data_IF_806534373480
#
_entry.id   IF_806534373480
#
_cell.length_a   1.000
_cell.length_b   1.000
_cell.length_c   1.000
_cell.angle_alpha   90.00
_cell.angle_beta   90.00
_cell.angle_gamma   90.00
#
_symmetry.space_group_name_H-M   'P 1'
#
loop_
_entity.id
_entity.type
_entity.pdbx_description
1 polymer ?
#
# COMPACT_ATOMS: atom_id res chain seq x y z
N UNK A 1 -7.47 8.84 -2.87
CA UNK A 1 -7.22 7.79 -3.75
C UNK A 1 -7.48 7.86 -5.09
N UNK A 2 -8.58 8.36 -5.60
CA UNK A 2 -8.76 8.59 -7.10
C UNK A 2 -7.38 9.40 -7.83
N UNK A 3 -6.61 10.31 -7.57
CA UNK A 3 -5.27 10.19 -7.84
C UNK A 3 -3.87 9.35 -8.66
N UNK A 4 -4.31 8.10 -7.76
CA UNK A 4 -3.76 6.94 -8.02
C UNK A 4 -3.79 6.48 -9.57
N UNK A 5 -4.99 6.37 -9.92
CA UNK A 5 -5.01 5.97 -11.64
C UNK A 5 -4.21 6.90 -12.45
N UNK A 6 -4.18 7.83 -12.67
CA UNK A 6 -3.75 9.19 -13.37
C UNK A 6 -2.20 8.81 -13.38
N UNK A 7 -2.22 8.85 -12.21
CA UNK A 7 -0.13 8.75 -12.02
C UNK A 7 -0.21 7.61 -12.34
N UNK A 8 -0.82 6.30 -11.77
CA UNK A 8 -0.24 4.58 -12.32
C UNK A 8 -0.28 4.97 -13.64
N UNK A 9 -0.83 5.18 -14.84
CA UNK A 9 -0.86 5.29 -16.15
C UNK A 9 0.25 6.28 -16.91
N UNK A 10 0.84 7.45 -15.82
CA UNK A 10 1.39 8.61 -16.21
C UNK A 10 3.04 7.65 -16.36
N UNK A 11 2.88 6.68 -14.72
CA UNK A 11 3.79 5.56 -14.41
C UNK A 11 4.53 4.69 -15.39
N UNK A 12 3.19 4.33 -16.06
CA UNK A 12 3.44 3.41 -17.27
C UNK A 12 3.57 3.82 -18.64
N UNK A 13 3.15 4.75 -18.90
CA UNK A 13 4.03 5.81 -20.16
C UNK A 13 5.56 6.08 -19.77
N UNK A 14 6.47 6.21 -18.43
CA UNK A 14 7.48 6.80 -18.70
C UNK A 14 7.76 5.38 -18.41
N UNK A 15 7.67 4.20 -17.82
CA UNK A 15 8.46 2.73 -17.77
C UNK A 15 8.71 2.19 -19.39
N UNK A 16 7.49 2.65 -20.15
CA UNK A 16 7.72 2.32 -21.61
C UNK A 16 8.49 2.70 -22.53
N UNK A 17 7.66 4.19 -22.21
CA UNK A 17 8.74 5.07 -23.51
C UNK A 17 9.49 5.91 -22.83
N UNK A 18 9.86 6.27 -22.08
CA UNK A 18 10.49 7.44 -21.17
C UNK A 18 11.18 6.78 -19.95
N UNK A 19 12.23 5.79 -20.02
CA UNK A 19 12.77 5.49 -18.43
C UNK A 19 13.21 6.47 -17.85
N UNK A 20 14.12 7.32 -18.51
CA UNK A 20 14.53 8.42 -17.70
C UNK A 20 13.81 9.53 -17.26
N UNK A 21 12.82 9.13 -17.58
CA UNK A 21 11.83 10.13 -16.49
C UNK A 21 10.77 9.43 -15.55
N UNK A 22 10.80 8.39 -15.45
CA UNK A 22 10.74 6.70 -14.21
C UNK A 22 10.82 7.71 -12.61
N UNK A 23 11.71 8.29 -12.90
CA UNK A 23 12.29 8.74 -11.09
C UNK A 23 11.01 9.70 -10.86
N UNK A 24 10.47 10.63 -11.62
CA UNK A 24 9.66 11.32 -11.59
C UNK A 24 8.72 11.04 -11.01
N UNK A 25 7.66 10.11 -12.09
CA UNK A 25 6.54 9.39 -10.96
C UNK A 25 6.70 8.51 -9.70
N UNK A 26 8.05 7.89 -9.58
CA UNK A 26 8.38 6.97 -8.07
C UNK A 26 8.26 8.72 -6.68
N UNK A 27 9.03 9.14 -7.35
CA UNK A 27 8.85 10.51 -6.33
C UNK A 27 7.44 11.62 -6.13
N UNK A 28 6.26 11.21 -7.42
CA UNK A 28 5.29 11.84 -7.09
C UNK A 28 4.33 10.92 -6.47
N UNK A 29 5.05 9.42 -6.56
CA UNK A 29 4.06 8.59 -6.02
C UNK A 29 4.42 8.88 -4.32
N UNK A 30 5.61 8.61 -4.08
CA UNK A 30 6.06 9.15 -2.67
C UNK A 30 5.55 10.26 -2.26
N UNK A 31 5.80 11.44 -2.86
CA UNK A 31 5.03 12.45 -2.33
C UNK A 31 3.33 12.29 -1.45
N UNK A 32 2.81 11.96 -2.66
CA UNK A 32 1.32 11.29 -2.29
C UNK A 32 1.11 10.25 -1.47
N UNK A 33 1.95 9.81 -1.30
CA UNK A 33 1.83 8.55 0.02
C UNK A 33 2.28 9.06 1.09
N UNK A 34 3.17 10.12 1.49
CA UNK A 34 3.45 10.76 2.49
C UNK A 34 2.45 11.70 2.56
N UNK A 35 1.98 12.52 1.89
CA UNK A 35 0.88 13.41 2.20
C UNK A 35 -0.88 12.66 2.53
N UNK A 36 -0.71 11.37 2.22
CA UNK A 36 -1.85 10.66 2.32
C UNK A 36 -1.62 10.28 4.53
N UNK A 37 -0.58 10.07 4.22
CA UNK A 37 -0.42 9.31 5.85
C UNK A 37 -0.63 10.52 6.73
N UNK A 38 0.40 11.65 6.51
CA UNK A 38 -0.17 12.98 7.31
C UNK A 38 -1.53 13.00 7.38
N UNK A 39 -2.08 12.97 6.32
CA UNK A 39 -4.22 13.42 6.51
C UNK A 39 -4.56 12.31 7.25
N UNK A 40 -4.36 11.01 7.28
CA UNK A 40 -4.54 9.96 7.64
C UNK A 40 -4.68 9.96 9.58
N UNK A 41 -3.00 10.56 9.93
CA UNK A 41 -2.76 10.54 11.44
C UNK A 41 -3.71 11.69 11.81
N UNK A 42 -3.64 12.83 10.83
CA UNK A 42 -4.54 14.25 11.23
C UNK A 42 -6.21 13.59 11.45
N UNK A 43 -6.26 12.87 10.89
CA UNK A 43 -7.66 12.24 11.18
C UNK A 43 -8.02 11.43 12.44
N UNK A 44 -7.41 10.72 12.15
CA UNK A 44 -6.95 9.97 13.51
C UNK A 44 -7.22 10.46 15.05
N UNK A 45 -6.76 12.17 14.70
CA UNK A 45 -6.39 12.34 15.99
C UNK A 45 -7.72 13.25 16.16
N UNK A 46 -8.48 13.89 15.12
CA UNK A 46 -9.62 14.48 15.24
C UNK A 46 -10.43 13.94 15.94
N UNK A 47 -10.95 12.80 15.03
CA UNK A 47 -12.10 11.84 15.35
C UNK A 47 -12.00 10.67 16.75
N UNK A 48 -13.06 11.09 17.62
CA UNK A 48 -13.22 10.45 18.83
C UNK A 48 -14.02 9.46 18.52
N UNK A 49 -14.91 9.16 18.06
CA UNK A 49 -15.79 8.06 17.63
C UNK A 49 -15.03 6.60 16.91
N UNK A 50 -15.99 5.69 16.74
CA UNK A 50 -16.43 4.78 15.80
C UNK A 50 -15.52 4.50 15.00
N UNK A 51 -15.66 5.84 14.09
CA UNK A 51 -14.61 6.07 12.81
C UNK A 51 -13.28 6.32 12.95
N UNK A 52 -13.50 6.29 13.89
CA UNK A 52 -11.40 6.25 14.31
C UNK A 52 -10.23 4.82 13.82
N UNK A 53 -11.29 3.78 14.02
CA UNK A 53 -10.82 2.33 13.68
C UNK A 53 -10.92 2.54 12.23
N UNK A 54 -11.84 3.04 11.66
CA UNK A 54 -11.87 3.45 10.11
C UNK A 54 -10.88 3.87 8.99
N UNK A 55 -10.70 5.11 10.35
CA UNK A 55 -8.85 6.23 9.70
C UNK A 55 -8.02 5.28 9.93
N UNK A 56 -8.12 4.42 11.01
CA UNK A 56 -6.80 3.07 11.28
C UNK A 56 -6.76 2.53 10.22
N UNK A 57 -7.81 2.31 10.15
CA UNK A 57 -7.76 1.29 8.85
C UNK A 57 -7.44 1.66 7.60
N UNK A 58 -7.17 2.61 7.11
CA UNK A 58 -6.95 3.45 5.95
C UNK A 58 -5.24 3.69 6.44
N UNK A 59 -5.22 4.09 7.39
CA UNK A 59 -3.44 4.34 7.57
C UNK A 59 -2.71 2.82 7.81
N UNK A 60 -3.44 1.94 8.33
CA UNK A 60 -2.83 0.87 8.05
C UNK A 60 -2.48 -0.05 6.37
N UNK A 61 -3.52 0.27 5.65
CA UNK A 61 -3.45 0.14 4.22
C UNK A 61 -2.56 1.19 3.62
N UNK A 62 -2.38 2.33 3.82
CA UNK A 62 -1.08 3.61 3.26
C UNK A 62 -0.01 2.78 3.60
N UNK A 63 0.21 2.34 4.78
CA UNK A 63 1.49 2.10 5.48
C UNK A 63 2.17 0.82 4.75
N UNK A 64 1.41 -0.48 4.41
CA UNK A 64 1.23 -1.56 3.92
C UNK A 64 1.55 -1.51 2.03
N UNK A 65 0.42 -0.18 1.49
CA UNK A 65 1.27 0.05 0.10
C UNK A 65 2.37 0.80 0.02
N UNK A 66 2.77 1.68 1.16
CA UNK A 66 3.84 2.34 1.03
C UNK A 66 5.37 1.41 0.85
N UNK A 67 5.05 0.24 1.52
CA UNK A 67 6.22 -0.98 1.30
C UNK A 67 5.87 -1.73 0.34
N UNK A 68 4.47 -1.81 -0.61
CA UNK A 68 4.52 -2.34 -1.41
C UNK A 68 5.26 -1.42 -2.63
N UNK A 69 5.31 -0.25 -3.16
CA UNK A 69 5.59 1.21 -3.66
C UNK A 69 7.14 0.42 -3.78
N UNK A 70 8.22 0.20 -3.32
CA UNK A 70 8.84 -0.46 -3.12
C UNK A 70 9.35 -1.44 -4.17
N UNK A 71 8.51 -2.24 -4.26
CA UNK A 71 8.83 -3.62 -5.44
C UNK A 71 8.29 -2.59 -6.96
N UNK A 72 7.99 -1.43 -7.03
CA UNK A 72 7.77 -0.85 -8.20
C UNK A 72 8.81 -0.43 -9.14
N UNK A 73 9.59 0.07 -8.44
CA UNK A 73 11.40 0.78 -8.76
C UNK A 73 12.58 -0.32 -8.50
N UNK A 74 13.62 0.03 -8.88
CA UNK A 74 14.68 -0.22 -8.98
C UNK A 74 15.40 -0.87 -7.13
N UNK A 75 15.07 -0.34 -6.45
CA UNK A 75 15.18 -0.38 -5.04
C UNK A 75 14.82 -1.61 -4.36
N UNK A 76 14.66 -2.32 -5.14
CA UNK A 76 14.67 -4.12 -4.26
C UNK A 76 15.13 -5.07 -3.93
N UNK A 77 15.49 -4.82 -2.44
CA UNK A 77 16.48 -5.72 -1.97
C UNK A 77 15.35 -7.07 -1.40
N UNK A 78 15.81 -8.31 -1.53
CA UNK A 78 15.76 -9.56 -0.99
C UNK A 78 15.17 -9.63 0.46
N UNK A 79 15.25 -8.79 1.70
CA UNK A 79 14.87 -8.14 3.16
C UNK A 79 13.81 -7.28 2.89
N UNK A 80 13.59 -7.04 2.08
CA UNK A 80 12.01 -6.03 1.71
C UNK A 80 10.77 -7.10 1.53
N UNK A 81 11.22 -7.98 1.13
CA UNK A 81 10.13 -9.17 1.21
C UNK A 81 9.16 -9.46 2.25
N UNK A 82 10.41 -10.06 3.34
CA UNK A 82 10.07 -10.41 4.99
C UNK A 82 9.18 -8.75 5.08
N UNK A 83 9.79 -7.21 4.61
CA UNK A 83 9.13 -6.36 5.27
C UNK A 83 7.68 -6.50 4.89
N UNK A 84 7.32 -6.61 3.46
CA UNK A 84 6.15 -6.47 3.64
C UNK A 84 4.89 -7.54 4.04
N UNK A 85 5.69 -8.80 4.25
CA UNK A 85 4.71 -9.51 5.07
C UNK A 85 4.64 -8.91 6.33
N UNK A 86 5.26 -8.74 6.78
CA UNK A 86 4.94 -8.01 8.20
C UNK A 86 3.92 -6.70 8.35
N UNK A 87 4.41 -6.25 7.22
CA UNK A 87 3.39 -4.92 6.94
C UNK A 87 1.62 -5.64 6.62
N UNK A 88 1.54 -6.56 6.15
CA UNK A 88 0.56 -7.33 5.71
C UNK A 88 0.14 -8.06 6.68
N UNK A 89 0.35 -9.30 7.53
CA UNK A 89 -0.35 -9.37 9.01
C UNK A 89 -0.44 -8.25 9.94
N UNK A 90 0.17 -7.28 9.54
CA UNK A 90 -0.68 -6.20 11.09
C UNK A 90 -1.43 -5.82 10.22
N UNK A 91 -1.74 -5.34 8.69
CA UNK A 91 -2.62 -4.76 8.17
C UNK A 91 -4.10 -5.36 8.09
N UNK A 92 -3.91 -6.85 8.14
CA UNK A 92 -5.27 -7.53 7.93
C UNK A 92 -5.92 -7.82 9.25
N UNK A 93 -4.47 -7.75 10.06
CA UNK A 93 -4.91 -7.58 12.11
C UNK A 93 -5.95 -6.53 12.55
N UNK A 94 -5.47 -5.30 11.80
CA UNK A 94 -6.35 -3.82 11.77
C UNK A 94 -7.70 -4.10 10.95
N UNK A 95 -7.61 -4.74 10.11
CA UNK A 95 -8.86 -4.64 8.68
C UNK A 95 -10.20 -5.55 9.46
N UNK A 96 -9.61 -6.95 10.22
CA UNK A 96 -10.55 -7.54 11.18
C UNK A 96 -10.96 -7.32 12.07
N UNK A 97 -10.30 -6.08 13.17
CA UNK A 97 -10.71 -5.56 14.28
C UNK A 97 -11.60 -4.49 13.59
N UNK A 98 -11.26 -3.37 12.53
CA UNK A 98 -12.38 -2.18 12.46
C UNK A 98 -13.70 -2.93 11.79
N UNK A 99 -13.89 -4.06 10.89
CA UNK A 99 -14.83 -4.49 10.57
C UNK A 99 -15.65 -5.08 11.70
N UNK A 100 -15.05 -6.21 12.79
CA UNK A 100 -15.83 -6.43 14.29
C UNK A 100 -16.44 -4.92 15.07
N UNK A 101 -15.91 -3.79 14.65
CA UNK A 101 -16.01 -2.51 16.04
C UNK A 101 -16.75 -1.61 14.92
N UNK A 102 -17.16 -1.19 14.14
CA UNK A 102 -17.74 -0.63 13.11
C UNK A 102 -18.89 -1.04 12.32
N UNK A 103 -20.04 -0.84 12.10
CA UNK A 103 -20.98 -1.43 11.35
C UNK A 103 -21.39 -1.04 10.18
N UNK A 104 -21.31 0.44 10.38
CA UNK A 104 -21.67 1.59 9.06
C UNK A 104 -20.72 1.44 7.94
N UNK A 105 -19.68 1.67 7.80
CA UNK A 105 -18.24 1.87 6.74
C UNK A 105 -17.82 0.48 6.81
N UNK A 106 -18.16 -0.55 7.17
CA UNK A 106 -17.11 -2.12 6.98
C UNK A 106 -16.70 -2.43 5.97
N UNK A 107 -17.72 -1.75 4.58
CA UNK A 107 -17.12 -1.94 3.19
C UNK A 107 -15.77 -1.22 2.88
N UNK A 108 -15.52 -0.24 3.32
CA UNK A 108 -14.22 0.40 3.45
C UNK A 108 -12.60 -0.64 3.81
N UNK A 109 -12.97 -1.46 5.27
CA UNK A 109 -11.73 -2.37 5.41
C UNK A 109 -12.38 -3.67 4.57
N UNK A 110 -12.85 -4.06 4.07
CA UNK A 110 -12.97 -5.05 3.37
C UNK A 110 -12.60 -5.25 1.88
N UNK A 111 -12.50 -3.59 1.44
CA UNK A 111 -12.38 -3.52 -0.06
C UNK A 111 -10.50 -3.98 0.40
N UNK A 112 -10.20 -3.26 1.50
CA UNK A 112 -8.57 -3.16 1.52
C UNK A 112 -8.01 -4.78 1.98
N UNK A 113 -9.17 -5.42 3.13
CA UNK A 113 -8.28 -6.44 2.72
C UNK A 113 -8.22 -7.49 1.36
N UNK A 114 -9.48 -7.41 0.35
CA UNK A 114 -9.34 -7.93 -0.99
C UNK A 114 -7.93 -7.50 -1.51
N UNK A 115 -7.96 -5.74 -1.79
CA UNK A 115 -6.90 -5.56 -2.54
C UNK A 115 -5.55 -6.27 -1.93
N UNK A 116 -5.06 -6.34 -0.27
CA UNK A 116 -3.99 -7.06 0.27
C UNK A 116 -3.96 -7.94 -0.07
N UNK A 117 -4.97 -9.00 0.21
CA UNK A 117 -4.90 -10.47 -0.96
C UNK A 117 -4.20 -10.38 -2.32
N UNK A 118 -4.57 -9.74 -3.05
CA UNK A 118 -4.00 -9.12 -4.35
C UNK A 118 -2.56 -8.90 -4.06
N UNK A 119 -2.11 -8.05 -3.61
CA UNK A 119 -1.13 -7.64 -3.34
C UNK A 119 -0.21 -8.52 -2.28
N UNK A 120 0.05 -9.30 -1.83
CA UNK A 120 0.06 -10.54 -1.41
C UNK A 120 0.32 -11.29 -2.59
N UNK A 121 -0.80 -12.10 -3.27
CA UNK A 121 -0.25 -12.83 -4.33
C UNK A 121 0.42 -12.52 -5.19
N UNK A 122 0.63 -10.74 -5.39
CA UNK A 122 1.60 -10.55 -6.80
C UNK A 122 3.31 -10.80 -6.28
N UNK A 123 3.64 -10.27 -4.43
CA UNK A 123 5.08 -10.28 -3.90
C UNK A 123 5.14 -11.52 -3.81
N UNK A 124 3.91 -12.57 -3.52
CA UNK A 124 4.57 -14.16 -3.59
C UNK A 124 5.42 -14.64 -4.85
N UNK A 125 4.38 -14.00 -5.92
CA UNK A 125 5.17 -14.40 -7.16
C UNK A 125 6.21 -14.12 -7.53
N UNK A 126 6.30 -12.41 -7.26
CA UNK A 126 7.75 -11.92 -7.65
C UNK A 126 8.62 -12.47 -6.44
N UNK A 127 8.31 -12.99 -5.37
CA UNK A 127 9.42 -13.81 -4.45
C UNK A 127 9.85 -15.10 -4.84
N UNK A 128 9.00 -15.78 -5.28
CA UNK A 128 9.48 -16.96 -6.29
C UNK A 128 9.94 -16.55 -7.14
N UNK A 129 10.04 -15.64 -7.92
CA UNK A 129 10.75 -15.09 -9.14
C UNK A 129 12.04 -14.99 -9.48
N UNK A 130 12.62 -14.50 -8.07
CA UNK A 130 13.28 -13.67 -7.41
C UNK A 130 15.01 -14.25 -7.39
N UNK A 131 14.85 -15.63 -7.64
CA UNK A 131 15.73 -16.61 -8.20
C UNK A 131 16.90 -16.63 -7.11
N UNK A 132 16.59 -16.80 -6.11
CA UNK A 132 17.29 -17.47 -4.97
C UNK A 132 18.14 -18.98 -4.82
N UNK A 133 17.75 -19.69 -6.46
CA UNK A 133 18.06 -21.07 -6.37
C UNK A 133 18.94 -20.79 -7.84
N UNK A 134 19.73 -19.80 -7.58
CA UNK A 134 20.61 -19.71 -8.66
C UNK A 134 21.92 -20.23 -7.39
N UNK A 135 22.08 -21.60 -7.53
CA UNK A 135 23.09 -22.13 -7.48
C UNK A 135 24.54 -22.40 -8.35
#
# INVERSE_FOLDING_TARGET
MLVIIPLSILGYYFAVNNESLFFLYEWLLAALVIALVIFSIKNILSIKNNLRWVAASILAFLIQFSVLALFLGPLTHHLMFYLYYICAIVSITVFIITIRKNKTLRVIPLIFFMLTRLFTFYILTLNALWGTNLS
#
